data_IF_607534900843
#
_entry.id   IF_607534900843
#
_cell.length_a   1.000
_cell.length_b   1.000
_cell.length_c   1.000
_cell.angle_alpha   90.00
_cell.angle_beta   90.00
_cell.angle_gamma   90.00
#
_symmetry.space_group_name_H-M   'P 1'
#
loop_
_entity.id
_entity.type
_entity.pdbx_description
1 polymer ?
#
# COMPACT_ATOMS: atom_id res chain seq x y z
N UNK A 1 -86.84 -21.81 40.37
CA UNK A 1 -86.67 -21.57 38.68
C UNK A 1 -85.76 -20.69 38.89
N UNK A 2 -84.56 -20.17 38.93
CA UNK A 2 -83.53 -20.48 37.81
C UNK A 2 -83.94 -19.62 36.36
N UNK A 3 -83.27 -18.41 36.43
CA UNK A 3 -81.55 -19.13 35.74
C UNK A 3 -80.78 -17.46 35.96
N UNK A 4 -79.55 -17.80 36.31
CA UNK A 4 -78.35 -16.90 36.04
C UNK A 4 -77.83 -17.51 35.26
N UNK A 5 -77.49 -16.08 34.45
CA UNK A 5 -76.74 -16.39 33.37
C UNK A 5 -75.06 -16.14 33.27
N UNK A 6 -74.89 -17.19 33.67
CA UNK A 6 -73.45 -17.20 33.97
C UNK A 6 -72.45 -16.72 31.93
N UNK A 7 -72.41 -15.94 31.85
CA UNK A 7 -71.51 -15.06 30.61
C UNK A 7 -69.71 -15.88 30.67
N UNK A 8 -69.92 -16.98 29.96
CA UNK A 8 -68.78 -17.89 29.87
C UNK A 8 -67.95 -16.71 28.76
N UNK A 9 -66.70 -16.38 29.19
CA UNK A 9 -66.44 -15.63 28.67
C UNK A 9 -64.91 -16.78 28.09
N UNK A 10 -64.58 -17.54 26.47
CA UNK A 10 -63.49 -18.09 26.57
C UNK A 10 -62.46 -17.91 27.06
N UNK A 11 -61.59 -18.35 27.65
CA UNK A 11 -60.21 -17.93 27.17
C UNK A 11 -60.01 -17.79 26.07
N UNK A 12 -59.24 -16.57 25.17
CA UNK A 12 -58.77 -16.28 24.48
C UNK A 12 -57.33 -17.01 24.61
N UNK A 13 -57.12 -18.00 24.12
CA UNK A 13 -55.95 -18.86 23.74
C UNK A 13 -54.71 -18.42 23.10
N UNK A 14 -53.68 -17.57 23.66
CA UNK A 14 -52.70 -16.78 23.15
C UNK A 14 -51.45 -18.03 23.34
N UNK A 15 -51.94 -19.01 21.76
CA UNK A 15 -50.69 -20.19 21.67
C UNK A 15 -51.26 -20.18 20.41
N UNK A 16 -51.41 -19.67 18.99
CA UNK A 16 -51.54 -19.95 18.07
C UNK A 16 -50.57 -18.67 17.78
N UNK A 17 -49.37 -18.40 17.40
CA UNK A 17 -48.26 -17.85 16.51
C UNK A 17 -48.66 -18.76 15.41
N UNK A 18 -48.58 -18.55 14.27
CA UNK A 18 -49.09 -19.24 12.96
C UNK A 18 -47.65 -20.03 12.66
N UNK A 19 -47.67 -21.37 12.66
CA UNK A 19 -45.96 -21.96 12.62
C UNK A 19 -45.40 -21.30 11.35
N UNK A 20 -45.83 -20.74 10.40
CA UNK A 20 -45.42 -20.34 9.08
C UNK A 20 -44.89 -18.70 9.44
N UNK A 21 -45.05 -17.96 10.52
CA UNK A 21 -44.98 -16.74 10.77
C UNK A 21 -43.60 -16.95 11.40
N UNK A 22 -43.69 -17.76 12.50
CA UNK A 22 -42.03 -18.28 13.36
C UNK A 22 -41.08 -18.54 11.86
N UNK A 23 -41.50 -19.78 11.12
CA UNK A 23 -40.42 -20.25 9.96
C UNK A 23 -40.07 -18.65 9.19
N UNK A 24 -40.88 -17.74 8.86
CA UNK A 24 -40.25 -16.82 8.19
C UNK A 24 -39.65 -16.04 8.67
N UNK A 25 -39.83 -15.39 10.17
CA UNK A 25 -39.11 -14.99 11.14
C UNK A 25 -37.51 -15.89 11.43
N UNK A 26 -37.30 -17.02 11.40
CA UNK A 26 -36.26 -17.83 11.35
C UNK A 26 -35.58 -17.34 10.27
N UNK A 27 -36.14 -17.69 9.11
CA UNK A 27 -35.43 -17.44 7.62
C UNK A 27 -34.76 -15.96 7.46
N UNK A 28 -35.73 -14.85 7.73
CA UNK A 28 -35.72 -13.20 8.04
C UNK A 28 -33.76 -13.48 8.60
N UNK A 29 -33.95 -13.71 9.75
CA UNK A 29 -32.82 -13.75 10.97
C UNK A 29 -31.94 -14.45 10.41
N UNK A 30 -31.83 -15.93 9.94
CA UNK A 30 -30.34 -16.18 9.22
C UNK A 30 -29.56 -15.62 7.74
N UNK A 31 -31.11 -15.11 7.03
CA UNK A 31 -30.20 -14.23 6.03
C UNK A 31 -30.04 -12.88 6.05
N UNK A 32 -30.17 -12.26 7.33
CA UNK A 32 -29.57 -11.44 8.40
C UNK A 32 -28.30 -11.86 8.52
N UNK A 33 -28.21 -12.50 8.82
CA UNK A 33 -27.04 -12.95 10.07
C UNK A 33 -25.77 -13.21 9.00
N UNK A 34 -26.23 -13.98 7.88
CA UNK A 34 -25.65 -14.38 6.58
C UNK A 34 -25.00 -13.00 6.26
N UNK A 35 -25.52 -11.89 5.69
CA UNK A 35 -25.19 -10.64 4.75
C UNK A 35 -24.62 -9.64 5.81
N UNK A 36 -24.66 -9.87 7.17
CA UNK A 36 -23.43 -9.17 7.85
C UNK A 36 -22.28 -9.92 8.14
N UNK A 37 -22.39 -11.16 7.92
CA UNK A 37 -21.31 -12.02 7.73
C UNK A 37 -20.37 -11.62 6.14
N UNK A 38 -20.84 -11.20 5.38
CA UNK A 38 -20.70 -11.15 3.95
C UNK A 38 -20.21 -9.92 3.79
N UNK A 39 -21.04 -8.88 4.43
CA UNK A 39 -20.54 -7.40 4.59
C UNK A 39 -19.27 -7.17 5.23
N UNK A 40 -19.24 -7.82 7.03
CA UNK A 40 -18.29 -7.98 7.65
C UNK A 40 -16.86 -8.45 6.69
N UNK A 41 -16.98 -9.29 6.11
CA UNK A 41 -15.69 -10.09 5.08
C UNK A 41 -15.44 -9.11 3.63
N UNK A 42 -16.48 -8.29 3.31
CA UNK A 42 -16.07 -7.76 2.03
C UNK A 42 -15.22 -6.33 3.29
N UNK A 43 -15.69 -5.72 4.15
CA UNK A 43 -14.86 -5.06 4.65
C UNK A 43 -13.20 -5.17 4.86
N UNK A 44 -13.22 -6.54 5.27
CA UNK A 44 -11.92 -6.86 5.76
C UNK A 44 -10.89 -7.13 4.85
N UNK A 45 -11.32 -7.27 3.20
CA UNK A 45 -11.16 -7.20 2.37
C UNK A 45 -10.51 -5.80 1.65
N UNK A 46 -11.43 -5.10 1.66
CA UNK A 46 -11.15 -3.55 1.50
C UNK A 46 -9.83 -3.26 2.31
N UNK A 47 -9.85 -3.50 3.66
CA UNK A 47 -9.15 -3.34 4.18
C UNK A 47 -7.21 -3.38 3.91
N UNK A 48 -7.46 -5.17 3.78
CA UNK A 48 -6.19 -5.37 3.63
C UNK A 48 -6.01 -5.16 2.29
N UNK A 49 -6.62 -4.92 1.09
CA UNK A 49 -6.32 -4.11 -0.27
C UNK A 49 -5.77 -2.48 -0.02
N UNK A 50 -6.44 -1.84 0.92
CA UNK A 50 -6.19 -0.69 1.38
C UNK A 50 -4.19 -0.59 2.06
N UNK A 51 -4.60 -1.99 2.80
CA UNK A 51 -2.77 -1.95 3.78
C UNK A 51 -1.84 -2.58 2.89
N UNK A 52 -1.94 -3.16 1.52
CA UNK A 52 -1.62 -4.07 0.48
C UNK A 52 -1.20 -2.67 -0.33
N UNK A 53 -1.90 -1.67 -1.51
CA UNK A 53 -1.70 -0.65 -1.65
C UNK A 53 -0.86 0.27 -1.06
N UNK A 54 -1.04 0.74 0.41
CA UNK A 54 0.04 1.50 1.07
C UNK A 54 1.57 0.65 0.55
N UNK A 55 1.20 -0.43 1.23
CA UNK A 55 2.76 -0.88 1.13
C UNK A 55 3.29 -0.89 -0.05
N UNK A 56 2.93 -1.45 -1.19
CA UNK A 56 3.15 -0.81 -2.75
C UNK A 56 3.62 -0.19 -3.14
N UNK A 57 3.04 0.95 -2.94
CA UNK A 57 3.58 2.09 -3.40
C UNK A 57 4.65 2.70 -2.24
N UNK A 58 5.01 2.19 -1.27
CA UNK A 58 6.03 2.79 -0.16
C UNK A 58 7.50 1.63 -0.51
N UNK A 59 7.17 1.03 -1.61
CA UNK A 59 7.94 0.03 -2.14
C UNK A 59 8.54 0.77 -3.36
N UNK A 60 7.70 1.20 -4.27
CA UNK A 60 7.75 2.00 -5.20
C UNK A 60 8.27 3.07 -5.14
N UNK A 61 8.22 3.62 -4.15
CA UNK A 61 8.77 4.85 -3.93
C UNK A 61 10.37 4.33 -3.35
N UNK A 62 10.76 3.55 -2.63
CA UNK A 62 12.22 2.62 -2.75
C UNK A 62 12.88 2.39 -3.16
N UNK A 63 12.30 2.15 -4.67
CA UNK A 63 12.78 1.15 -5.81
C UNK A 63 13.25 2.45 -6.16
N UNK A 64 12.38 3.76 -6.22
CA UNK A 64 12.96 4.84 -7.40
C UNK A 64 14.01 5.48 -6.63
N UNK A 65 13.84 5.78 -5.07
CA UNK A 65 15.19 6.24 -4.32
C UNK A 65 16.61 5.22 -5.00
N UNK A 66 16.30 4.16 -4.65
CA UNK A 66 17.58 3.15 -5.12
C UNK A 66 17.83 3.25 -6.45
N UNK A 67 16.75 3.29 -7.70
CA UNK A 67 17.67 3.53 -8.84
C UNK A 67 18.06 5.12 -8.85
N UNK A 68 17.60 6.21 -8.49
CA UNK A 68 18.46 7.32 -8.43
C UNK A 68 20.05 7.30 -7.90
N UNK A 69 19.92 6.55 -6.54
CA UNK A 69 21.34 6.23 -5.99
C UNK A 69 22.10 5.18 -6.79
N UNK A 70 22.10 4.55 -7.60
CA UNK A 70 22.06 3.59 -7.97
C UNK A 70 23.10 4.12 -9.43
N UNK A 71 22.10 5.26 -10.21
CA UNK A 71 22.76 5.89 -10.84
C UNK A 71 23.72 7.19 -10.77
N UNK A 72 23.27 7.79 -9.58
CA UNK A 72 24.76 8.66 -9.21
C UNK A 72 25.94 7.74 -8.90
N UNK A 73 25.69 6.57 -8.08
CA UNK A 73 26.74 5.61 -8.17
C UNK A 73 27.54 5.31 -8.98
N UNK A 74 26.74 4.72 -10.10
CA UNK A 74 27.42 4.55 -11.91
C UNK A 74 28.09 5.82 -12.28
N UNK A 75 27.47 6.65 -12.47
CA UNK A 75 28.23 7.65 -13.01
C UNK A 75 29.52 8.64 -12.05
N UNK A 76 29.62 8.26 -10.73
CA UNK A 76 30.49 8.60 -9.95
C UNK A 76 32.15 7.92 -9.90
N UNK A 77 31.38 6.86 -10.12
CA UNK A 77 32.73 5.48 -10.68
C UNK A 77 33.27 5.79 -11.84
N UNK A 78 32.50 5.97 -12.75
CA UNK A 78 32.97 6.36 -14.30
C UNK A 78 33.59 7.41 -14.81
N UNK A 79 33.00 8.58 -13.50
CA UNK A 79 34.30 9.55 -13.88
C UNK A 79 35.60 9.33 -13.42
N UNK A 80 35.22 8.79 -11.90
CA UNK A 80 36.65 8.06 -11.22
C UNK A 80 37.50 7.06 -12.00
N UNK A 81 36.90 6.34 -12.76
CA UNK A 81 37.90 5.54 -14.04
C UNK A 81 38.26 6.46 -15.04
N UNK A 82 38.03 7.29 -15.62
CA UNK A 82 38.23 8.03 -16.31
C UNK A 82 39.65 9.10 -15.72
N UNK A 83 39.40 9.58 -14.61
CA UNK A 83 40.29 10.22 -14.10
C UNK A 83 41.65 9.43 -13.91
N UNK A 84 41.43 8.17 -13.54
CA UNK A 84 42.82 7.03 -13.22
C UNK A 84 43.02 6.65 -14.83
N UNK A 85 42.52 6.80 -15.72
CA UNK A 85 42.80 6.30 -16.95
C UNK A 85 43.48 7.82 -17.60
N UNK A 86 43.41 9.05 -17.64
CA UNK A 86 43.75 10.29 -17.59
C UNK A 86 45.37 10.48 -16.84
N UNK A 87 45.21 9.99 -15.69
CA UNK A 87 46.54 9.45 -14.90
C UNK A 87 47.86 8.42 -15.14
N UNK A 88 46.91 8.10 -15.70
CA UNK A 88 47.88 6.46 -16.42
C UNK A 88 48.71 7.06 -17.41
N UNK A 89 47.85 7.31 -17.95
CA UNK A 89 48.46 8.07 -19.31
C UNK A 89 49.21 9.21 -19.56
N UNK A 90 49.39 10.07 -18.70
CA UNK A 90 50.58 10.99 -17.97
C UNK A 90 51.31 10.27 -17.14
N UNK A 91 51.61 9.12 -16.82
CA UNK A 91 52.68 8.76 -15.93
C UNK A 91 53.84 7.87 -17.18
N UNK A 92 52.67 7.43 -18.32
CA UNK A 92 53.57 6.19 -18.91
C UNK A 92 54.10 7.55 -20.25
N UNK A 93 53.79 8.95 -20.24
CA UNK A 93 53.85 9.70 -21.53
C UNK A 93 54.47 10.84 -20.91
N UNK A 94 55.52 11.37 -19.83
CA UNK A 94 56.07 12.49 -19.68
C UNK A 94 55.30 13.88 -20.36
N UNK A 95 55.32 13.90 -21.46
CA UNK A 95 55.39 15.42 -22.58
C UNK A 95 53.57 15.61 -22.58
N UNK A 96 52.45 14.36 -22.60
CA UNK A 96 51.76 15.07 -22.81
C UNK A 96 50.17 14.77 -22.26
N UNK A 97 50.52 15.17 -20.51
CA UNK A 97 49.89 15.39 -19.87
C UNK A 97 48.92 16.37 -19.91
N UNK A 98 47.27 15.93 -20.36
CA UNK A 98 46.46 17.17 -20.81
C UNK A 98 45.85 17.24 -19.00
N UNK A 99 46.12 18.41 -18.24
CA UNK A 99 45.81 18.95 -17.55
C UNK A 99 44.69 19.31 -17.36
N UNK A 100 43.78 20.19 -18.81
CA UNK A 100 42.57 20.88 -19.15
C UNK A 100 41.73 19.47 -19.15
N UNK A 101 41.81 17.95 -19.52
CA UNK A 101 40.95 16.70 -19.07
C UNK A 101 40.97 16.88 -18.08
N UNK A 102 42.19 16.69 -16.78
CA UNK A 102 42.13 16.11 -15.60
C UNK A 102 41.46 17.12 -14.93
N UNK A 103 41.63 18.35 -15.09
CA UNK A 103 40.61 19.48 -14.27
C UNK A 103 39.01 19.58 -14.88
N UNK A 104 38.63 18.87 -15.94
CA UNK A 104 37.38 18.62 -15.98
C UNK A 104 36.30 17.36 -15.93
N UNK A 105 37.69 16.55 -15.55
CA UNK A 105 37.36 15.29 -14.74
C UNK A 105 36.84 15.33 -13.33
N UNK A 106 37.86 16.39 -12.84
CA UNK A 106 37.72 16.34 -10.96
C UNK A 106 36.33 17.83 -10.57
N UNK A 107 36.03 18.69 -11.86
CA UNK A 107 35.15 19.15 -11.49
C UNK A 107 33.76 18.30 -11.98
N UNK A 108 33.35 17.29 -12.98
CA UNK A 108 32.87 16.61 -12.91
C UNK A 108 32.54 15.50 -11.44
N UNK A 109 33.38 15.31 -10.95
CA UNK A 109 33.02 14.55 -9.84
C UNK A 109 32.87 15.49 -8.85
N UNK A 110 33.68 17.07 -8.49
CA UNK A 110 32.88 17.92 -7.68
C UNK A 110 31.28 18.53 -7.63
N UNK A 111 30.69 18.42 -8.92
CA UNK A 111 29.52 18.91 -9.31
C UNK A 111 28.42 17.83 -9.03
N UNK A 112 28.46 16.58 -8.76
CA UNK A 112 27.97 15.40 -8.85
C UNK A 112 27.24 15.38 -7.18
N UNK A 113 27.96 16.15 -6.64
CA UNK A 113 27.62 16.14 -4.65
C UNK A 113 26.15 17.15 -4.08
N UNK A 114 25.69 17.80 -5.73
CA UNK A 114 24.92 18.91 -5.37
C UNK A 114 23.07 18.53 -5.36
N UNK A 115 22.82 18.05 -4.35
CA UNK A 115 21.08 18.44 -4.14
C UNK A 115 20.36 17.28 -4.68
N UNK A 116 19.63 16.55 -4.34
CA UNK A 116 18.14 15.83 -4.00
C UNK A 116 17.50 16.80 -3.12
N UNK A 117 17.10 18.25 -3.36
CA UNK A 117 15.96 18.83 -2.46
C UNK A 117 14.66 18.08 -2.70
N UNK A 118 14.31 17.03 -2.02
CA UNK A 118 12.90 16.26 -1.67
C UNK A 118 12.02 16.97 -1.89
N UNK A 119 11.09 17.37 -2.89
CA UNK A 119 9.86 18.16 -2.91
C UNK A 119 8.88 17.05 -2.58
N UNK A 120 8.79 17.53 -1.29
CA UNK A 120 7.68 16.70 -0.67
C UNK A 120 6.35 17.59 -0.53
N UNK A 121 5.38 17.03 -1.44
CA UNK A 121 3.82 17.10 -1.40
C UNK A 121 2.66 16.40 -0.94
#
# INVERSE_FOLDING_TARGET
>A
MMMNFMSWALPINIHDKDPLDAVDAAIVRVVEAELTKEREKTRLMEESLRADRAALEAKERERTMLVREKDRMVATKEAGDKLVAVFLEADGNNENFDEKAMMAAIVALLSHDGGDDGDGE
#
